data_IF_332551549828
#
_entry.id   IF_332551549828
#
_cell.length_a   1.000
_cell.length_b   1.000
_cell.length_c   1.000
_cell.angle_alpha   90.00
_cell.angle_beta   90.00
_cell.angle_gamma   90.00
#
_symmetry.space_group_name_H-M   'P 1'
#
loop_
_entity.id
_entity.type
_entity.pdbx_description
1 polymer ?
#
# COMPACT_ATOMS: atom_id res chain seq x y z
N UNK A 1 21.96 26.35 -19.15
CA UNK A 1 22.13 25.48 -18.10
C UNK A 1 20.59 25.23 -18.29
N UNK A 2 20.13 23.89 -18.15
CA UNK A 2 18.79 23.40 -18.97
C UNK A 2 18.37 22.89 -17.16
N UNK A 3 17.25 23.16 -17.02
CA UNK A 3 16.74 22.75 -15.78
C UNK A 3 15.69 21.35 -16.24
N UNK A 4 16.39 20.25 -15.06
CA UNK A 4 16.18 19.14 -15.39
C UNK A 4 14.74 19.07 -14.22
N UNK A 5 14.06 19.67 -15.10
CA UNK A 5 12.30 19.00 -14.10
C UNK A 5 12.41 17.40 -14.15
N UNK A 6 12.64 16.36 -13.41
CA UNK A 6 12.51 15.03 -13.64
C UNK A 6 11.07 14.95 -13.61
N UNK A 7 10.23 15.12 -14.50
CA UNK A 7 8.77 14.29 -14.83
C UNK A 7 8.58 13.16 -15.10
N UNK A 8 8.11 12.39 -13.73
CA UNK A 8 7.77 10.83 -13.64
C UNK A 8 6.56 10.45 -14.79
N UNK A 9 6.51 11.46 -15.28
CA UNK A 9 5.76 10.84 -16.99
C UNK A 9 6.48 10.36 -17.95
N UNK A 10 7.71 10.87 -18.22
CA UNK A 10 8.30 10.32 -18.83
C UNK A 10 8.98 8.91 -19.12
N UNK A 11 9.42 7.80 -18.14
CA UNK A 11 9.47 6.96 -17.89
C UNK A 11 8.29 6.00 -17.77
N UNK A 12 8.35 4.75 -18.50
CA UNK A 12 7.57 3.89 -18.59
C UNK A 12 8.39 3.40 -17.16
N UNK A 13 7.39 3.55 -15.96
CA UNK A 13 7.96 3.49 -14.51
C UNK A 13 7.07 1.74 -14.33
N UNK A 14 7.47 0.53 -15.06
CA UNK A 14 7.30 -0.63 -15.24
C UNK A 14 7.81 -1.16 -13.68
N UNK A 15 8.41 -0.33 -12.89
CA UNK A 15 9.07 -1.07 -11.67
C UNK A 15 9.43 0.15 -10.15
N UNK A 16 8.80 0.89 -9.53
CA UNK A 16 9.32 1.29 -8.47
C UNK A 16 9.37 0.73 -7.64
N UNK A 17 10.80 -0.04 -7.09
CA UNK A 17 11.24 -0.84 -5.93
C UNK A 17 12.02 0.44 -4.97
N UNK A 18 11.11 0.19 -3.80
CA UNK A 18 11.55 1.35 -2.80
C UNK A 18 13.12 0.91 -2.24
N UNK A 19 14.13 0.27 -2.82
CA UNK A 19 15.17 -1.00 -2.05
C UNK A 19 16.37 0.15 -2.61
N UNK A 20 16.13 1.02 -3.33
CA UNK A 20 17.38 1.47 -4.05
C UNK A 20 17.32 2.77 -2.84
N UNK A 21 18.58 3.25 -2.43
CA UNK A 21 18.76 4.31 -1.93
C UNK A 21 19.02 5.43 -2.78
N UNK A 22 17.97 6.14 -3.72
CA UNK A 22 18.42 7.03 -4.03
C UNK A 22 18.21 8.25 -3.62
N UNK A 23 19.64 8.22 -3.83
CA UNK A 23 20.37 9.54 -3.63
C UNK A 23 20.04 10.53 -4.45
N UNK A 24 19.01 11.32 -3.92
CA UNK A 24 18.47 12.44 -4.73
C UNK A 24 18.48 13.76 -3.97
N UNK A 25 20.00 13.58 -4.01
CA UNK A 25 20.74 15.45 -4.18
C UNK A 25 20.63 15.98 -2.67
N UNK A 26 19.99 14.75 -1.36
CA UNK A 26 19.90 15.37 -0.64
C UNK A 26 18.37 15.70 -0.18
N UNK A 27 17.32 15.42 -1.21
CA UNK A 27 16.12 16.02 -1.31
C UNK A 27 15.60 14.70 -0.60
N UNK A 28 14.24 14.34 0.25
CA UNK A 28 13.52 13.00 0.63
C UNK A 28 12.42 13.43 -0.47
N UNK A 29 12.20 12.34 -0.93
CA UNK A 29 10.86 11.81 -1.72
C UNK A 29 9.82 11.76 -0.09
N UNK A 30 8.96 12.77 -0.30
CA UNK A 30 7.62 12.59 0.26
C UNK A 30 6.26 11.97 0.07
N UNK A 31 6.19 12.37 -1.06
CA UNK A 31 4.98 11.95 -1.66
C UNK A 31 5.54 11.28 -3.44
N UNK A 32 4.07 10.28 -3.59
CA UNK A 32 4.26 10.14 -5.44
C UNK A 32 3.81 11.04 -6.07
N UNK A 33 3.49 12.34 -5.98
CA UNK A 33 3.00 13.56 -6.63
C UNK A 33 1.72 13.08 -7.52
N UNK A 34 1.94 13.55 -8.58
CA UNK A 34 0.64 13.70 -9.97
C UNK A 34 0.65 12.26 -10.51
N UNK A 35 1.14 10.96 -9.95
CA UNK A 35 0.96 9.87 -10.61
C UNK A 35 -0.35 9.35 -10.49
N UNK A 36 -0.92 9.05 -11.43
CA UNK A 36 -1.86 8.27 -11.15
C UNK A 36 -2.11 6.92 -11.11
N UNK A 37 -1.34 6.30 -12.28
CA UNK A 37 -1.31 4.91 -12.44
C UNK A 37 -0.16 4.31 -12.62
N UNK A 38 0.61 3.23 -11.33
CA UNK A 38 1.36 2.55 -11.85
C UNK A 38 1.03 0.93 -13.04
N UNK A 39 1.77 0.38 -13.46
CA UNK A 39 1.39 -0.37 -14.16
C UNK A 39 1.82 -1.92 -13.87
N UNK A 40 3.14 -1.27 -13.33
CA UNK A 40 3.88 -3.17 -12.88
C UNK A 40 3.50 -2.86 -11.02
N UNK A 41 4.42 -3.00 -10.49
CA UNK A 41 3.95 -3.39 -8.72
C UNK A 41 4.93 -2.47 -8.40
N UNK A 42 4.03 -1.84 -7.00
CA UNK A 42 4.88 -0.90 -5.93
C UNK A 42 5.07 -0.95 -4.65
N UNK A 43 6.39 -1.05 -3.99
CA UNK A 43 7.08 -1.37 -2.88
C UNK A 43 7.17 0.03 -2.21
N UNK A 44 6.52 0.29 -0.81
CA UNK A 44 6.96 1.25 -0.11
C UNK A 44 7.28 0.55 1.25
N UNK A 45 8.84 -0.04 0.97
CA UNK A 45 9.45 -0.65 2.12
C UNK A 45 10.58 0.60 2.74
N UNK A 46 10.39 1.05 4.17
CA UNK A 46 11.75 2.31 4.60
C UNK A 46 11.58 3.54 4.01
N UNK A 47 10.64 3.96 3.53
CA UNK A 47 10.55 5.23 2.46
C UNK A 47 9.98 5.34 3.73
N UNK A 48 10.52 7.31 3.29
CA UNK A 48 10.21 8.51 3.99
C UNK A 48 8.32 9.57 3.27
N UNK A 49 7.81 8.38 2.67
CA UNK A 49 6.78 9.32 1.82
C UNK A 49 6.06 8.99 2.61
N UNK A 50 4.49 9.87 2.62
CA UNK A 50 4.27 10.10 3.88
C UNK A 50 2.42 9.95 2.96
N UNK A 51 1.94 10.06 1.43
CA UNK A 51 1.17 9.94 0.98
C UNK A 51 1.24 9.51 -0.71
N UNK A 52 0.26 8.95 -1.06
CA UNK A 52 0.26 8.15 -2.26
C UNK A 52 -0.02 9.33 -3.53
N UNK A 53 0.02 10.73 -3.05
CA UNK A 53 -0.51 11.81 -4.15
C UNK A 53 -1.88 11.59 -4.76
N UNK A 54 -1.63 11.36 -6.39
CA UNK A 54 -2.42 11.38 -6.77
C UNK A 54 -2.85 9.72 -7.53
N UNK A 55 -2.13 9.08 -6.98
CA UNK A 55 -2.62 7.29 -7.38
C UNK A 55 -3.80 6.77 -7.23
N UNK A 56 -4.15 6.51 -8.40
CA UNK A 56 -5.39 5.76 -7.90
C UNK A 56 -5.64 3.91 -8.65
N UNK A 57 -4.11 3.70 -9.05
CA UNK A 57 -4.17 2.09 -9.48
C UNK A 57 -2.84 1.24 -9.39
N UNK A 58 -2.65 0.40 -9.32
CA UNK A 58 -1.27 -0.10 -9.60
C UNK A 58 -1.84 -1.72 -10.40
N UNK A 59 -1.04 -2.06 -11.27
CA UNK A 59 -1.51 -3.13 -12.12
C UNK A 59 -0.69 -4.60 -11.70
N UNK A 60 0.20 -4.05 -11.20
CA UNK A 60 0.85 -5.29 -10.37
C UNK A 60 0.25 -5.63 -8.99
N UNK A 61 1.38 -6.30 -7.89
CA UNK A 61 1.10 -6.38 -6.52
C UNK A 61 2.10 -5.37 -6.10
N UNK A 62 1.21 -4.76 -4.58
CA UNK A 62 1.55 -3.87 -3.52
C UNK A 62 2.06 -4.21 -2.24
N UNK A 63 3.38 -3.52 -1.95
CA UNK A 63 3.66 -3.98 -0.50
C UNK A 63 4.46 -2.79 0.19
N UNK A 64 3.49 -2.74 1.46
CA UNK A 64 3.98 -1.66 2.72
C UNK A 64 4.70 -2.47 3.76
N UNK A 65 5.89 -2.17 4.14
CA UNK A 65 5.93 -2.88 5.52
C UNK A 65 6.87 -1.25 6.32
N UNK A 66 6.03 -1.14 7.38
CA UNK A 66 6.85 -0.42 8.30
C UNK A 66 7.52 -0.71 9.24
N UNK A 67 8.57 -1.82 9.14
CA UNK A 67 9.45 -2.60 9.57
C UNK A 67 10.23 -1.56 10.58
N UNK A 68 11.25 -0.79 10.16
CA UNK A 68 11.49 0.59 11.07
C UNK A 68 10.25 1.29 11.73
N UNK A 69 9.25 1.09 12.19
CA UNK A 69 8.42 1.30 13.38
C UNK A 69 8.28 0.62 14.31
N UNK A 70 8.95 -0.44 14.09
CA UNK A 70 9.30 -1.20 15.18
C UNK A 70 10.31 -0.85 15.57
N UNK A 71 11.26 0.06 15.62
CA UNK A 71 12.56 0.12 15.59
C UNK A 71 12.33 1.56 15.99
N UNK A 72 12.07 2.66 15.05
CA UNK A 72 11.97 3.86 14.98
C UNK A 72 10.66 4.49 14.95
N UNK A 73 9.36 4.76 16.17
CA UNK A 73 8.25 5.02 16.19
C UNK A 73 8.41 5.99 15.47
N UNK A 74 7.31 6.66 14.56
CA UNK A 74 7.04 7.52 13.59
C UNK A 74 7.42 7.86 12.51
N UNK A 75 8.75 6.73 11.67
CA UNK A 75 9.59 6.89 10.69
C UNK A 75 7.87 6.43 9.39
N UNK A 76 7.24 5.84 9.49
CA UNK A 76 6.07 5.44 8.73
C UNK A 76 5.02 5.88 8.47
N UNK A 77 4.89 7.06 7.94
CA UNK A 77 3.54 8.00 7.60
C UNK A 77 2.08 8.51 7.25
N UNK A 78 2.01 6.74 6.21
CA UNK A 78 1.01 6.95 5.33
C UNK A 78 0.04 5.82 6.34
N UNK A 79 -1.14 6.58 6.58
CA UNK A 79 -1.84 6.35 7.51
C UNK A 79 -3.57 5.52 6.86
N UNK A 80 -3.97 5.80 5.50
CA UNK A 80 -4.76 5.38 4.51
C UNK A 80 -3.98 5.10 3.45
N UNK A 81 -4.54 4.10 2.43
CA UNK A 81 -4.57 4.17 0.93
C UNK A 81 -4.84 5.02 0.04
N UNK A 82 -6.08 5.96 0.59
CA UNK A 82 -6.34 7.21 -0.26
C UNK A 82 -5.33 7.54 -0.99
N UNK A 83 -5.61 8.16 -2.72
CA UNK A 83 -6.52 7.89 -3.05
C UNK A 83 -6.75 6.47 -4.15
N UNK A 84 -5.74 5.28 -3.77
CA UNK A 84 -5.83 4.35 -4.47
C UNK A 84 -7.03 3.72 -4.04
N UNK A 85 -7.37 3.49 -5.07
CA UNK A 85 -8.88 2.69 -5.53
C UNK A 85 -8.63 1.04 -6.21
N UNK A 86 -8.23 0.53 -6.56
CA UNK A 86 -7.48 -0.44 -7.58
C UNK A 86 -6.01 -1.29 -7.18
N UNK A 87 -5.98 -2.50 -7.14
CA UNK A 87 -4.92 -3.39 -6.96
C UNK A 87 -4.76 -4.50 -7.94
N UNK A 88 -4.67 -4.76 -8.90
CA UNK A 88 -4.49 -6.03 -9.81
C UNK A 88 -4.11 -7.27 -9.02
N UNK A 89 -2.60 -6.89 -8.57
CA UNK A 89 -1.92 -8.03 -7.79
C UNK A 89 -2.64 -8.52 -6.65
N UNK A 90 -1.56 -8.61 -5.86
CA UNK A 90 -1.85 -9.20 -4.24
C UNK A 90 -1.52 -7.51 -3.31
N UNK A 91 -2.00 -7.47 -2.38
CA UNK A 91 -1.77 -6.63 -1.25
C UNK A 91 -1.20 -7.14 0.02
N UNK A 92 0.04 -6.58 0.33
CA UNK A 92 0.91 -6.81 1.90
C UNK A 92 1.02 -5.99 2.10
N UNK A 93 0.25 -5.78 3.62
CA UNK A 93 0.35 -4.43 4.37
C UNK A 93 0.97 -5.25 5.63
N UNK A 94 1.99 -4.70 5.97
CA UNK A 94 2.94 -4.51 7.51
C UNK A 94 3.30 -3.46 8.63
N UNK A 95 2.77 -3.66 9.36
CA UNK A 95 3.48 -2.32 10.08
C UNK A 95 2.24 -1.66 10.65
N UNK A 96 2.29 -0.45 11.86
CA UNK A 96 1.63 0.22 12.89
C UNK A 96 1.19 0.69 12.54
N UNK A 97 1.34 2.22 11.14
CA UNK A 97 0.82 3.27 10.54
C UNK A 97 -0.38 3.31 10.21
N UNK A 98 -0.50 2.53 9.19
CA UNK A 98 -1.69 2.28 8.06
C UNK A 98 -2.68 1.68 9.01
N UNK A 99 -4.12 2.12 9.14
CA UNK A 99 -5.13 2.28 10.21
C UNK A 99 -6.32 1.82 9.18
N UNK A 100 -6.29 2.52 7.76
CA UNK A 100 -7.76 2.22 7.35
C UNK A 100 -7.31 2.10 5.26
N UNK A 101 -8.07 0.78 5.03
CA UNK A 101 -7.47 1.10 3.25
C UNK A 101 -8.58 2.12 2.85
N UNK A 102 -8.84 2.87 3.59
CA UNK A 102 -9.35 3.84 2.86
C UNK A 102 -10.05 3.77 1.54
N UNK A 103 -9.87 4.74 0.28
CA UNK A 103 -10.69 4.59 -0.98
C UNK A 103 -10.40 3.17 -1.63
N UNK A 104 -9.83 2.12 -1.13
CA UNK A 104 -9.31 0.85 -1.84
C UNK A 104 -10.38 -0.12 -1.92
N UNK A 105 -10.71 -0.47 -3.32
CA UNK A 105 -12.29 -0.90 -3.72
C UNK A 105 -12.07 -2.54 -3.97
N UNK A 106 -10.55 -2.82 -4.31
CA UNK A 106 -10.55 -4.05 -5.31
C UNK A 106 -8.76 -4.21 -5.19
N UNK A 107 -8.44 -5.53 -4.61
CA UNK A 107 -7.44 -6.56 -4.96
C UNK A 107 -7.64 -7.79 -5.36
N UNK A 108 -6.83 -7.76 -6.55
CA UNK A 108 -7.07 -9.14 -7.75
C UNK A 108 -6.48 -10.49 -7.44
N UNK A 109 -5.68 -10.50 -6.49
CA UNK A 109 -4.91 -11.33 -5.65
C UNK A 109 -5.13 -11.68 -4.42
N UNK A 110 -4.65 -11.90 -3.09
CA UNK A 110 -4.33 -12.09 -2.06
C UNK A 110 -4.49 -10.83 -1.42
N UNK A 111 -5.39 -10.30 -0.37
CA UNK A 111 -4.75 -9.14 0.95
C UNK A 111 -4.44 -9.75 2.35
N UNK A 112 -3.20 -9.45 2.39
CA UNK A 112 -2.46 -9.63 4.03
C UNK A 112 -2.75 -8.41 4.68
N UNK A 113 -3.32 -8.55 5.49
CA UNK A 113 -3.06 -7.81 6.60
C UNK A 113 -2.89 -7.77 8.01
N UNK A 114 -2.00 -8.94 8.04
CA UNK A 114 -1.65 -10.10 8.82
C UNK A 114 -0.29 -8.75 9.41
N UNK A 115 0.15 -8.50 11.20
CA UNK A 115 1.10 -7.95 11.09
C UNK A 115 0.64 -6.44 11.20
N UNK A 116 -0.66 -6.02 10.42
CA UNK A 116 -1.00 -4.61 10.21
C UNK A 116 -1.80 -3.92 11.54
N UNK A 117 -1.94 -2.82 11.61
CA UNK A 117 -2.93 -1.96 12.75
C UNK A 117 -3.87 -1.62 11.90
N UNK A 118 -4.25 -2.17 10.51
CA UNK A 118 -5.31 -2.21 10.03
C UNK A 118 -6.88 -2.42 10.79
N UNK A 119 -7.16 -1.30 11.02
CA UNK A 119 -8.90 -1.77 11.55
C UNK A 119 -10.29 -1.56 10.50
N UNK A 120 -9.86 -0.94 9.88
CA UNK A 120 -10.96 -0.52 8.65
C UNK A 120 -10.54 -0.70 7.52
N UNK A 121 -11.55 -1.36 7.09
CA UNK A 121 -11.53 -1.90 5.45
C UNK A 121 -12.30 -0.96 4.53
N UNK A 122 -12.53 0.37 5.01
CA UNK A 122 -12.78 1.06 4.35
C UNK A 122 -13.93 0.37 3.02
N UNK A 123 -13.05 1.11 1.71
CA UNK A 123 -14.17 0.79 0.21
C UNK A 123 -13.84 -0.29 -0.40
N UNK A 124 -13.42 -1.23 0.71
CA UNK A 124 -13.15 -2.74 0.26
C UNK A 124 -14.29 -3.37 -0.71
N UNK A 125 -14.35 -3.50 -2.01
CA UNK A 125 -15.49 -4.31 -2.12
C UNK A 125 -15.25 -5.87 -2.42
N UNK A 126 -13.86 -6.11 -3.12
CA UNK A 126 -13.49 -7.71 -3.59
C UNK A 126 -12.23 -7.92 -3.49
N UNK A 127 -12.26 -9.02 -3.36
CA UNK A 127 -10.90 -9.70 -2.78
C UNK A 127 -10.74 -11.16 -3.62
N UNK A 128 -9.75 -10.95 -5.11
CA UNK A 128 -9.72 -11.94 -5.79
C UNK A 128 -9.10 -13.37 -5.14
N UNK A 129 -8.66 -13.23 -3.83
CA UNK A 129 -7.76 -14.35 -3.64
C UNK A 129 -8.28 -14.32 -2.26
N UNK A 130 -7.62 -15.10 -0.93
CA UNK A 130 -7.61 -14.92 0.30
C UNK A 130 -7.30 -13.98 1.02
N UNK A 131 -8.17 -13.89 1.98
CA UNK A 131 -8.30 -12.58 2.61
C UNK A 131 -7.89 -13.19 4.32
N UNK A 132 -6.09 -12.76 4.48
CA UNK A 132 -5.50 -12.99 5.43
C UNK A 132 -5.38 -11.99 6.10
N UNK A 133 -6.11 -12.49 8.01
CA UNK A 133 -5.78 -11.63 8.99
C UNK A 133 -4.85 -11.79 10.07
N UNK A 134 -4.99 -11.07 11.16
CA UNK A 134 -5.02 -11.32 12.69
C UNK A 134 -6.20 -11.74 13.78
N UNK A 135 -5.88 -12.51 14.41
CA UNK A 135 -7.49 -12.96 14.65
C UNK A 135 -7.44 -12.35 15.96
N UNK A 136 -6.87 -10.76 16.51
CA UNK A 136 -7.02 -10.56 17.72
C UNK A 136 -7.68 -9.27 16.80
N UNK A 137 -7.67 -8.72 15.39
CA UNK A 137 -8.17 -7.44 14.69
C UNK A 137 -9.88 -8.27 14.14
N UNK A 138 -10.02 -9.44 14.27
CA UNK A 138 -11.20 -9.92 13.76
C UNK A 138 -12.35 -9.38 14.03
N UNK A 139 -12.94 -8.42 15.22
CA UNK A 139 -13.58 -7.83 16.02
C UNK A 139 -14.09 -6.56 15.15
N UNK A 140 -13.29 -6.16 14.50
CA UNK A 140 -13.07 -4.97 13.60
C UNK A 140 -13.56 -4.85 12.38
N UNK A 141 -13.57 -6.09 11.82
CA UNK A 141 -13.91 -6.02 10.30
C UNK A 141 -15.88 -6.49 10.19
N UNK A 142 -16.39 -5.68 9.40
CA UNK A 142 -17.58 -6.71 8.69
C UNK A 142 -17.16 -7.05 7.02
N UNK A 143 -16.98 -8.19 6.97
CA UNK A 143 -16.96 -8.72 5.73
C UNK A 143 -18.12 -9.10 5.11
N UNK A 144 -19.75 -8.82 5.53
CA UNK A 144 -20.50 -9.33 4.90
C UNK A 144 -20.90 -8.36 3.53
N UNK A 145 -20.27 -7.06 3.19
CA UNK A 145 -20.14 -6.62 1.65
C UNK A 145 -18.79 -6.80 1.10
N UNK A 146 -18.69 -7.46 1.68
CA UNK A 146 -16.71 -7.94 0.65
C UNK A 146 -16.93 -9.10 0.20
N UNK A 147 -16.89 -9.03 -1.29
CA UNK A 147 -16.75 -10.59 -2.06
C UNK A 147 -15.17 -11.16 -1.86
N UNK A 148 -15.47 -12.48 -1.48
CA UNK A 148 -14.23 -13.06 -1.40
C UNK A 148 -14.37 -14.34 -1.70
N UNK A 149 -13.01 -14.31 -3.28
CA UNK A 149 -13.10 -15.51 -3.99
C UNK A 149 -12.62 -16.60 -3.31
N UNK A 150 -11.37 -16.15 -2.51
CA UNK A 150 -10.91 -17.01 -1.80
C UNK A 150 -11.28 -17.55 -0.45
N UNK A 151 -10.47 -17.65 0.54
CA UNK A 151 -10.92 -17.75 1.98
C UNK A 151 -10.53 -16.21 2.96
N UNK A 152 -11.26 -16.44 4.23
CA UNK A 152 -10.70 -15.47 4.95
C UNK A 152 -9.62 -16.69 5.91
N UNK A 153 -8.61 -16.61 5.79
CA UNK A 153 -7.55 -17.17 6.80
C UNK A 153 -7.16 -16.49 8.30
N UNK A 154 -7.35 -17.07 9.10
CA UNK A 154 -7.13 -16.06 10.33
C UNK A 154 -5.77 -16.92 11.23
N UNK A 155 -4.88 -15.88 11.77
CA UNK A 155 -3.59 -16.03 12.27
C UNK A 155 -3.29 -15.94 14.05
N UNK A 156 -2.48 -16.54 14.48
CA UNK A 156 -2.14 -16.02 15.69
C UNK A 156 -1.23 -15.15 15.79
N UNK A 157 -0.84 -13.91 14.91
CA UNK A 157 -0.14 -12.91 15.10
C UNK A 157 -0.03 -11.69 15.56
#
# INVERSE_FOLDING_TARGET
MLDYIFDLTSYRVDDVRGDQEYKNNGHEIKTLGNIESIRGDLGLLYTKIQDLGKLKRVGGDLWFSGSDEFINKGSFKIKTLTPLEKVNGAVSIRGNSLTSLGTLKYVGKNLSLRFSKVTDLGNLEDVGGNLLISKYNLEYYDFSKIKIEGKIRKYND
#
